data_IF_600442302998
#
_entry.id   IF_600442302998
#
_cell.length_a   1.000
_cell.length_b   1.000
_cell.length_c   1.000
_cell.angle_alpha   90.00
_cell.angle_beta   90.00
_cell.angle_gamma   90.00
#
_symmetry.space_group_name_H-M   'P 1'
#
loop_
_entity.id
_entity.type
_entity.pdbx_description
1 polymer ?
#
# COMPACT_ATOMS: atom_id res chain seq x y z
N UNK A 1 -19.55 21.91 -19.29
CA UNK A 1 -18.84 21.63 -17.84
C UNK A 1 -18.61 22.12 -16.85
N UNK A 2 -18.89 21.86 -15.83
CA UNK A 2 -18.70 22.97 -14.71
C UNK A 2 -16.95 22.89 -14.42
N UNK A 3 -16.60 23.96 -15.03
CA UNK A 3 -15.14 24.85 -15.37
C UNK A 3 -15.58 25.10 -13.27
N UNK A 4 -14.90 24.18 -12.95
CA UNK A 4 -14.69 24.47 -11.21
C UNK A 4 -13.42 25.40 -11.33
N UNK A 5 -13.37 26.83 -10.80
CA UNK A 5 -12.29 27.74 -10.47
C UNK A 5 -11.12 27.03 -9.34
N UNK A 6 -10.03 27.73 -9.00
CA UNK A 6 -9.52 27.07 -8.20
C UNK A 6 -10.05 26.79 -6.73
N UNK A 7 -10.42 28.06 -6.65
CA UNK A 7 -10.85 28.30 -5.02
C UNK A 7 -12.43 27.44 -5.37
N UNK A 8 -12.97 26.96 -5.97
CA UNK A 8 -14.21 25.90 -5.31
C UNK A 8 -13.23 24.41 -5.83
N UNK A 9 -12.54 24.52 -6.29
CA UNK A 9 -11.91 22.87 -6.52
C UNK A 9 -11.88 22.79 -4.92
N UNK A 10 -11.20 23.68 -4.29
CA UNK A 10 -10.17 23.58 -2.49
C UNK A 10 -11.80 23.41 -1.54
N UNK A 11 -12.66 23.95 -2.29
CA UNK A 11 -14.20 24.14 -1.55
C UNK A 11 -14.75 22.76 -1.14
N UNK A 12 -14.38 22.13 -2.50
CA UNK A 12 -15.39 20.75 -2.72
C UNK A 12 -14.24 19.69 -1.64
N UNK A 13 -12.70 19.90 -2.28
CA UNK A 13 -11.91 18.79 -1.29
C UNK A 13 -12.19 18.83 0.32
N UNK A 14 -12.46 20.43 0.51
CA UNK A 14 -12.57 20.12 1.99
C UNK A 14 -14.17 19.65 2.29
N UNK A 15 -15.13 19.89 1.93
CA UNK A 15 -16.32 19.23 1.80
C UNK A 15 -16.12 17.90 1.32
N UNK A 16 -15.14 17.30 0.63
CA UNK A 16 -15.15 15.57 1.10
C UNK A 16 -14.44 15.20 1.83
N UNK A 17 -13.50 16.36 2.39
CA UNK A 17 -12.53 15.86 4.02
C UNK A 17 -13.51 15.33 4.25
N UNK A 18 -14.87 16.32 4.91
CA UNK A 18 -16.03 15.82 6.32
C UNK A 18 -16.51 14.98 5.75
N UNK A 19 -16.87 14.26 4.40
CA UNK A 19 -18.19 13.76 4.32
C UNK A 19 -17.36 11.98 4.12
N UNK A 20 -15.51 11.86 3.79
CA UNK A 20 -15.06 10.92 4.26
C UNK A 20 -14.71 10.60 5.39
N UNK A 21 -14.59 11.35 6.30
CA UNK A 21 -14.48 11.38 7.90
C UNK A 21 -15.46 10.54 8.31
N UNK A 22 -17.05 11.50 8.04
CA UNK A 22 -18.08 10.52 8.48
C UNK A 22 -18.04 9.18 7.76
N UNK A 23 -17.71 9.31 6.50
CA UNK A 23 -17.93 8.13 5.92
C UNK A 23 -16.72 6.48 6.70
N UNK A 24 -15.94 7.00 6.64
CA UNK A 24 -14.59 6.45 7.84
C UNK A 24 -15.05 5.69 8.71
N UNK A 25 -14.96 7.07 9.77
CA UNK A 25 -15.84 6.70 10.76
C UNK A 25 -16.74 5.60 11.07
N UNK A 26 -17.95 6.01 10.02
CA UNK A 26 -19.17 4.68 10.08
C UNK A 26 -18.13 3.40 9.72
N UNK A 27 -18.06 3.32 8.63
CA UNK A 27 -17.79 2.16 7.95
C UNK A 27 -16.88 1.09 8.81
N UNK A 28 -15.98 1.89 9.74
CA UNK A 28 -14.68 1.44 10.28
C UNK A 28 -15.48 0.73 11.41
N UNK A 29 -16.05 1.64 12.39
CA UNK A 29 -16.76 1.10 12.98
C UNK A 29 -17.90 -0.61 12.85
N UNK A 30 -18.94 -0.60 11.49
CA UNK A 30 -19.19 -1.45 11.33
C UNK A 30 -18.40 -2.39 10.79
N UNK A 31 -16.60 -2.69 10.25
CA UNK A 31 -16.06 -3.39 9.93
C UNK A 31 -15.38 -3.99 11.32
N UNK A 32 -15.47 -2.75 11.75
CA UNK A 32 -14.72 -3.84 13.32
C UNK A 32 -15.96 -4.73 13.91
N UNK A 33 -16.84 -4.24 14.19
CA UNK A 33 -17.88 -5.20 14.90
C UNK A 33 -18.43 -6.06 14.05
N UNK A 34 -18.45 -6.48 12.56
CA UNK A 34 -18.37 -7.62 11.86
C UNK A 34 -17.28 -8.29 11.77
N UNK A 35 -16.28 -8.13 11.67
CA UNK A 35 -14.95 -8.84 11.65
C UNK A 35 -14.54 -9.71 13.06
N UNK A 36 -14.62 -8.77 13.77
CA UNK A 36 -14.71 -9.47 15.45
C UNK A 36 -16.11 -10.88 15.62
N UNK A 37 -16.90 -10.95 14.84
CA UNK A 37 -17.85 -11.81 14.91
C UNK A 37 -17.36 -13.11 14.24
N UNK A 38 -15.85 -12.58 13.19
CA UNK A 38 -16.18 -13.61 12.15
C UNK A 38 -15.06 -15.01 12.78
N UNK A 39 -15.37 -16.06 12.41
CA UNK A 39 -14.39 -17.07 12.79
C UNK A 39 -13.21 -17.00 12.03
N UNK A 40 -12.82 -16.79 11.13
CA UNK A 40 -11.44 -16.25 10.33
C UNK A 40 -10.44 -15.58 11.31
N UNK A 41 -11.72 -14.94 12.28
CA UNK A 41 -10.52 -13.30 12.84
C UNK A 41 -9.53 -13.76 13.74
N UNK A 42 -9.64 -15.37 14.64
CA UNK A 42 -8.88 -15.61 15.61
C UNK A 42 -7.68 -15.67 14.74
N UNK A 43 -7.52 -16.45 13.56
CA UNK A 43 -6.30 -16.76 12.36
C UNK A 43 -5.81 -15.78 11.84
N UNK A 44 -6.59 -14.62 11.66
CA UNK A 44 -5.71 -13.03 11.24
C UNK A 44 -5.39 -12.56 11.75
N UNK A 45 -5.39 -12.44 13.18
CA UNK A 45 -5.46 -11.38 14.27
C UNK A 45 -3.64 -11.80 14.73
N UNK A 46 -3.20 -12.44 14.51
CA UNK A 46 -1.78 -12.65 14.39
C UNK A 46 -0.76 -12.49 13.68
N UNK A 47 -1.15 -12.22 12.33
CA UNK A 47 -0.78 -11.68 11.52
C UNK A 47 -1.27 -10.32 11.30
N UNK A 48 -2.05 -9.70 11.49
CA UNK A 48 -2.46 -8.15 11.44
C UNK A 48 -1.55 -7.87 13.03
N UNK A 49 -1.02 -8.42 14.25
CA UNK A 49 -0.59 -8.01 14.78
C UNK A 49 0.86 -8.03 14.64
N UNK A 50 1.43 -8.91 13.71
CA UNK A 50 2.84 -8.28 13.19
C UNK A 50 3.17 -7.70 12.54
N UNK A 51 2.07 -7.38 11.58
CA UNK A 51 1.91 -6.14 10.59
C UNK A 51 2.24 -4.79 11.48
N UNK A 52 1.19 -4.33 12.40
CA UNK A 52 1.17 -3.50 13.59
C UNK A 52 2.55 -3.18 14.15
N UNK A 53 3.66 -4.69 14.49
CA UNK A 53 4.99 -4.46 15.19
C UNK A 53 5.66 -4.15 13.67
N UNK A 54 5.71 -4.39 12.78
CA UNK A 54 5.90 -3.99 11.73
C UNK A 54 6.03 -2.35 10.96
N UNK A 55 4.73 -1.44 11.76
CA UNK A 55 4.70 -0.33 11.28
C UNK A 55 5.51 0.01 12.77
N UNK A 56 6.23 -0.05 13.58
CA UNK A 56 6.14 0.08 14.91
C UNK A 56 5.59 0.37 15.74
N UNK A 57 4.56 -0.20 16.30
CA UNK A 57 3.74 -0.57 17.22
C UNK A 57 4.49 -1.29 18.31
N UNK A 58 4.20 -1.11 19.19
CA UNK A 58 5.33 -1.72 20.66
C UNK A 58 4.51 -2.86 20.57
N UNK A 59 5.43 -4.23 20.88
CA UNK A 59 5.32 -5.81 21.37
C UNK A 59 4.99 -5.78 23.18
N UNK A 60 5.77 -4.57 23.65
CA UNK A 60 5.71 -5.02 25.36
C UNK A 60 4.74 -3.69 26.10
N UNK A 61 4.80 -3.71 26.60
CA UNK A 61 3.77 -2.31 27.62
C UNK A 61 5.04 -1.00 27.40
N UNK A 62 4.77 -0.08 27.08
CA UNK A 62 5.65 1.37 27.11
C UNK A 62 4.84 2.71 27.56
N UNK A 63 5.50 3.85 27.82
CA UNK A 63 4.77 4.72 27.76
C UNK A 63 3.34 5.19 27.26
N UNK A 64 3.81 4.84 26.02
CA UNK A 64 2.90 5.17 24.40
C UNK A 64 2.06 4.36 24.52
N UNK A 65 1.86 2.99 24.86
CA UNK A 65 1.43 1.89 24.46
C UNK A 65 1.80 0.77 25.68
N UNK A 66 0.67 1.16 27.01
CA UNK A 66 1.12 0.52 28.53
C UNK A 66 0.49 -1.38 28.21
N UNK A 67 -0.07 -1.39 27.58
CA UNK A 67 -0.81 -2.80 27.48
C UNK A 67 -0.13 -3.15 26.02
N UNK A 68 1.15 -2.77 25.28
CA UNK A 68 1.38 -3.03 24.12
C UNK A 68 0.17 -2.92 23.05
N UNK A 69 0.91 -3.82 21.97
CA UNK A 69 -0.25 -3.62 21.16
C UNK A 69 -1.92 -4.62 20.95
N UNK A 70 -2.74 -3.85 21.87
CA UNK A 70 -4.04 -4.48 22.20
C UNK A 70 -4.90 -5.43 21.14
N UNK A 71 -5.76 -6.28 21.45
CA UNK A 71 -5.98 -6.85 19.75
C UNK A 71 -7.01 -5.83 19.17
N UNK A 72 -7.32 -4.65 20.26
CA UNK A 72 -8.67 -3.74 19.74
C UNK A 72 -7.56 -2.69 19.00
N UNK A 73 -6.66 -2.46 19.32
CA UNK A 73 -5.65 -1.85 17.99
C UNK A 73 -5.40 -2.30 16.96
N UNK A 74 -5.31 -3.34 17.31
CA UNK A 74 -5.05 -4.49 15.72
C UNK A 74 -6.32 -4.73 14.89
N UNK A 75 -7.67 -4.33 15.08
CA UNK A 75 -9.19 -4.87 14.76
C UNK A 75 -9.45 -3.16 14.65
N UNK A 76 -9.30 -2.26 15.07
CA UNK A 76 -9.10 -0.82 14.62
C UNK A 76 -8.20 -0.51 13.44
N UNK A 77 -6.79 -1.01 13.50
CA UNK A 77 -6.07 -0.74 11.93
C UNK A 77 -6.82 -1.66 10.78
N UNK A 78 -6.82 -2.86 11.02
CA UNK A 78 -8.15 -3.95 10.18
C UNK A 78 -9.09 -2.92 9.48
N UNK A 79 -9.79 -2.40 10.53
CA UNK A 79 -11.38 -1.42 9.89
C UNK A 79 -11.02 -0.20 9.64
N UNK A 80 -10.08 0.16 9.98
CA UNK A 80 -9.68 1.93 8.72
C UNK A 80 -9.12 1.21 7.81
N UNK A 81 -8.16 0.07 7.69
CA UNK A 81 -7.57 -0.02 6.21
C UNK A 81 -8.67 -0.64 5.03
N UNK A 82 -9.81 -1.65 5.61
CA UNK A 82 -10.82 -2.01 4.80
C UNK A 82 -11.76 -0.25 4.50
N UNK A 83 -11.78 0.19 5.42
CA UNK A 83 -12.51 1.52 5.35
C UNK A 83 -11.59 2.54 4.07
N UNK A 84 -10.58 2.18 4.13
CA UNK A 84 -9.71 3.27 3.32
C UNK A 84 -10.07 2.76 1.31
N UNK A 85 -9.67 1.03 1.54
CA UNK A 85 -10.42 0.85 0.54
C UNK A 85 -11.08 0.84 -0.12
N UNK A 86 -12.43 0.84 0.49
CA UNK A 86 -13.39 1.76 -0.28
C UNK A 86 -13.56 2.65 -0.38
N UNK A 87 -13.05 4.03 0.19
CA UNK A 87 -12.69 5.29 -0.15
C UNK A 87 -11.99 5.05 -2.15
N UNK A 88 -10.69 4.72 -1.38
CA UNK A 88 -10.10 4.67 -2.86
C UNK A 88 -10.81 3.40 -4.14
N UNK A 89 -11.58 2.56 -3.89
CA UNK A 89 -12.37 1.89 -5.19
C UNK A 89 -13.68 3.11 -5.84
N UNK A 90 -13.86 3.69 -4.47
CA UNK A 90 -14.92 4.49 -5.31
C UNK A 90 -14.63 5.81 -5.96
N UNK A 91 -13.30 6.78 -5.17
CA UNK A 91 -12.71 7.32 -6.16
C UNK A 91 -11.99 7.16 -7.35
N UNK A 92 -11.42 5.86 -7.38
CA UNK A 92 -10.85 4.99 -8.84
C UNK A 92 -12.04 4.76 -9.79
N UNK A 93 -12.74 4.44 -9.17
CA UNK A 93 -13.97 3.92 -9.69
C UNK A 93 -14.93 4.81 -10.87
N UNK A 94 -14.85 6.37 -9.94
CA UNK A 94 -15.49 7.77 -10.63
C UNK A 94 -14.87 8.11 -11.45
N UNK A 95 -13.16 7.52 -11.86
CA UNK A 95 -12.28 7.56 -12.72
C UNK A 95 -12.43 7.19 -14.29
N UNK A 96 -13.17 5.87 -13.74
CA UNK A 96 -13.11 4.93 -15.10
C UNK A 96 -14.17 5.61 -16.39
N UNK A 97 -14.91 6.28 -16.45
CA UNK A 97 -15.33 6.78 -17.26
C UNK A 97 -14.78 7.53 -18.25
N UNK A 98 -13.42 8.41 -17.97
CA UNK A 98 -12.52 9.40 -18.69
C UNK A 98 -11.41 8.28 -19.09
N UNK A 99 -11.49 6.91 -18.37
CA UNK A 99 -10.38 6.31 -18.87
C UNK A 99 -10.79 5.23 -19.85
N UNK A 100 -11.93 4.89 -20.22
CA UNK A 100 -12.73 3.96 -20.80
C UNK A 100 -12.69 4.98 -22.19
N UNK A 101 -13.07 6.38 -22.51
CA UNK A 101 -13.16 7.42 -23.47
C UNK A 101 -12.01 7.32 -24.20
N UNK A 102 -10.71 7.05 -23.58
CA UNK A 102 -9.69 7.39 -23.89
C UNK A 102 -8.73 8.54 -24.57
N UNK A 103 -9.54 9.46 -24.53
CA UNK A 103 -9.14 11.02 -24.42
C UNK A 103 -9.97 12.12 -24.11
N UNK A 104 -9.87 12.98 -22.98
CA UNK A 104 -10.50 14.20 -22.66
C UNK A 104 -11.57 15.08 -23.23
N UNK A 105 -11.17 14.92 -24.56
CA UNK A 105 -11.84 15.77 -25.83
C UNK A 105 -13.04 14.59 -26.09
N UNK A 106 -12.58 13.42 -25.71
CA UNK A 106 -14.01 12.41 -26.22
C UNK A 106 -14.39 11.97 -25.35
N UNK A 107 -14.33 12.07 -24.23
CA UNK A 107 -14.86 12.06 -22.91
C UNK A 107 -16.45 13.05 -22.54
N UNK A 108 -17.33 12.28 -22.62
CA UNK A 108 -18.76 13.26 -21.89
C UNK A 108 -18.81 14.17 -21.03
N UNK A 109 -19.46 15.43 -20.52
CA UNK A 109 -19.66 15.82 -19.64
C UNK A 109 -19.32 15.47 -18.39
N UNK A 110 -20.29 14.55 -18.34
CA UNK A 110 -20.51 13.59 -16.75
C UNK A 110 -19.32 12.94 -16.44
N UNK A 111 -18.91 11.94 -17.77
CA UNK A 111 -17.28 11.56 -17.43
C UNK A 111 -16.39 12.39 -17.09
N UNK A 112 -15.81 13.96 -17.50
CA UNK A 112 -14.96 14.47 -16.78
C UNK A 112 -15.37 14.79 -15.70
N UNK A 113 -16.32 15.30 -15.42
CA UNK A 113 -16.98 15.88 -14.07
C UNK A 113 -16.90 14.73 -13.11
N UNK A 114 -17.08 13.74 -13.09
CA UNK A 114 -16.41 11.98 -12.56
C UNK A 114 -15.38 11.95 -12.24
N UNK A 115 -14.35 12.38 -12.91
CA UNK A 115 -13.06 12.21 -13.09
C UNK A 115 -12.43 13.22 -11.87
N UNK A 116 -13.07 14.79 -12.04
CA UNK A 116 -12.50 15.32 -10.90
C UNK A 116 -13.10 15.35 -9.60
N UNK A 117 -14.59 14.80 -9.58
CA UNK A 117 -15.06 14.41 -7.99
C UNK A 117 -13.74 13.38 -7.69
N UNK A 118 -14.13 12.06 -8.51
CA UNK A 118 -12.90 11.03 -8.11
C UNK A 118 -11.75 11.73 -7.48
N UNK A 119 -10.96 12.83 -8.11
CA UNK A 119 -9.79 13.31 -7.80
C UNK A 119 -9.40 14.27 -6.64
N UNK A 120 -10.49 14.84 -6.34
CA UNK A 120 -10.88 15.97 -5.16
C UNK A 120 -11.74 15.53 -3.90
N UNK A 121 -12.40 13.97 -4.16
CA UNK A 121 -12.59 12.95 -3.20
C UNK A 121 -11.23 11.95 -2.51
N UNK A 122 -10.27 11.74 -3.56
CA UNK A 122 -9.08 11.37 -2.86
C UNK A 122 -8.25 12.44 -2.18
N UNK A 123 -7.92 13.73 -2.81
CA UNK A 123 -7.61 15.00 -1.59
C UNK A 123 -8.32 14.97 -0.57
N UNK A 124 -9.76 14.90 -0.24
CA UNK A 124 -10.63 15.05 0.49
C UNK A 124 -10.29 14.28 1.59
N UNK A 125 -10.06 13.06 1.27
CA UNK A 125 -9.71 11.80 1.73
C UNK A 125 -8.25 12.03 2.77
N UNK A 126 -7.34 12.13 1.74
CA UNK A 126 -6.16 12.52 2.37
C UNK A 126 -5.93 13.67 3.30
N UNK A 127 -6.41 14.64 3.21
CA UNK A 127 -6.41 15.81 4.06
C UNK A 127 -7.06 15.09 5.44
N UNK A 128 -8.16 14.60 5.67
CA UNK A 128 -8.65 13.88 6.41
C UNK A 128 -7.64 12.62 6.86
N UNK A 129 -6.98 11.84 6.55
CA UNK A 129 -6.59 10.65 7.08
C UNK A 129 -4.90 11.47 7.26
N UNK A 130 -4.69 12.16 6.50
CA UNK A 130 -3.47 12.89 7.39
C UNK A 130 -3.52 13.95 8.42
N UNK A 131 -4.47 14.18 9.02
CA UNK A 131 -5.15 14.70 9.84
C UNK A 131 -5.10 14.03 11.22
N UNK A 132 -6.05 12.41 10.89
CA UNK A 132 -6.58 12.04 11.98
C UNK A 132 -5.02 11.13 12.63
N UNK A 133 -4.01 10.82 11.37
CA UNK A 133 -2.80 10.32 11.59
C UNK A 133 -1.88 11.49 12.31
N UNK A 134 -1.84 12.61 12.25
CA UNK A 134 -1.40 13.62 12.73
C UNK A 134 -1.73 13.59 14.44
N UNK A 135 -2.41 13.84 14.71
CA UNK A 135 -3.57 13.91 15.68
C UNK A 135 -2.89 12.36 16.61
N UNK A 136 -3.37 11.59 15.98
CA UNK A 136 -3.00 10.54 16.92
C UNK A 136 -1.50 9.69 17.06
N UNK A 137 -0.50 10.49 16.22
CA UNK A 137 0.84 10.06 16.68
C UNK A 137 0.93 11.42 17.33
N UNK A 138 0.64 12.71 17.66
CA UNK A 138 1.57 13.82 18.31
C UNK A 138 -0.06 14.33 19.64
N UNK A 139 -1.04 13.90 19.58
CA UNK A 139 -1.66 14.49 21.27
C UNK A 139 -1.66 13.69 22.35
N UNK A 140 -1.56 14.10 23.19
CA UNK A 140 -1.97 13.61 24.31
C UNK A 140 -3.00 12.32 24.47
N UNK A 141 -2.13 11.20 25.16
CA UNK A 141 -3.14 10.10 25.33
C UNK A 141 -4.63 10.41 26.06
N UNK A 142 -4.65 11.24 27.00
CA UNK A 142 -5.87 11.84 28.05
C UNK A 142 -6.72 12.94 26.45
N UNK A 143 -6.29 13.53 25.88
CA UNK A 143 -6.92 14.10 24.50
C UNK A 143 -7.45 12.91 23.50
N UNK A 144 -6.99 11.62 23.12
CA UNK A 144 -6.75 10.50 22.30
C UNK A 144 -8.08 9.97 23.13
N UNK A 145 -7.97 9.13 24.21
CA UNK A 145 -9.21 8.67 25.30
C UNK A 145 -10.34 9.25 24.87
N UNK A 146 -10.95 10.50 25.14
CA UNK A 146 -11.98 11.43 24.84
C UNK A 146 -12.31 11.59 23.53
N UNK A 147 -11.57 11.20 22.34
CA UNK A 147 -12.07 10.71 20.85
C UNK A 147 -12.30 9.64 20.76
N UNK A 148 -11.82 8.44 21.43
CA UNK A 148 -12.15 7.30 21.65
C UNK A 148 -10.77 6.60 20.44
N UNK A 149 -9.96 6.98 20.26
CA UNK A 149 -9.08 6.95 19.19
C UNK A 149 -7.41 6.70 20.08
N UNK A 150 -6.78 5.68 19.43
CA UNK A 150 -5.27 4.74 20.23
C UNK A 150 -4.61 5.68 19.27
N UNK A 151 -3.04 5.83 20.09
CA UNK A 151 -1.99 6.14 19.53
C UNK A 151 -1.25 5.74 18.41
N UNK A 152 -0.86 6.48 17.69
CA UNK A 152 -0.37 6.23 16.39
C UNK A 152 1.01 6.01 16.66
N UNK A 153 2.28 5.44 16.17
CA UNK A 153 3.65 5.10 16.20
C UNK A 153 4.33 6.06 14.97
N UNK A 154 5.47 7.41 15.37
CA UNK A 154 5.75 7.88 14.27
C UNK A 154 5.83 7.63 12.82
N UNK A 155 5.98 6.01 12.89
CA UNK A 155 6.54 5.69 11.38
C UNK A 155 5.28 5.61 10.66
N UNK A 156 4.01 5.92 11.02
CA UNK A 156 2.91 6.09 10.38
C UNK A 156 2.68 7.61 9.94
N UNK A 157 3.61 8.12 10.69
CA UNK A 157 3.46 9.96 9.98
C UNK A 157 4.22 9.69 8.83
N UNK A 158 5.22 8.67 9.15
CA UNK A 158 6.38 9.32 7.96
C UNK A 158 5.75 8.59 6.86
N UNK A 159 5.19 7.35 6.53
CA UNK A 159 4.61 6.85 5.19
C UNK A 159 3.32 7.26 4.91
N UNK A 160 2.53 8.26 5.85
CA UNK A 160 1.78 9.45 5.77
C UNK A 160 1.86 10.57 4.50
N UNK A 161 3.34 11.34 4.88
CA UNK A 161 3.98 11.97 4.39
C UNK A 161 4.40 11.13 3.06
N UNK A 162 5.06 10.25 2.64
CA UNK A 162 5.57 10.23 1.86
C UNK A 162 4.30 9.62 0.59
N UNK A 163 3.26 9.04 1.08
CA UNK A 163 2.00 9.06 0.49
C UNK A 163 1.26 9.77 0.30
N UNK A 164 0.69 10.73 0.91
CA UNK A 164 -0.30 11.91 0.78
C UNK A 164 0.74 13.08 0.21
N UNK A 165 1.56 12.94 0.47
CA UNK A 165 2.11 14.26 -0.06
C UNK A 165 1.91 14.63 -1.82
N UNK A 166 1.81 13.71 -2.66
CA UNK A 166 1.37 13.78 -4.08
C UNK A 166 -0.21 14.12 -4.41
N UNK A 167 -1.20 13.90 -3.89
CA UNK A 167 -2.65 14.05 -3.75
C UNK A 167 -2.75 15.42 -3.43
N UNK A 168 -1.92 15.62 -2.01
CA UNK A 168 -2.89 16.84 -1.54
C UNK A 168 -2.28 18.44 -2.14
N UNK A 169 -0.74 18.09 -2.32
CA UNK A 169 0.11 19.45 -3.36
C UNK A 169 -0.44 19.37 -4.68
N UNK A 170 -0.58 18.24 -5.66
CA UNK A 170 -0.60 18.60 -6.93
C UNK A 170 -2.09 18.19 -7.61
N UNK A 171 -2.98 17.62 -7.11
CA UNK A 171 -4.19 17.13 -7.83
C UNK A 171 -4.49 18.14 -7.97
N UNK A 172 -5.07 19.19 -7.42
CA UNK A 172 -6.10 20.46 -7.55
C UNK A 172 -5.07 21.54 -8.61
N UNK A 173 -3.93 21.81 -8.23
CA UNK A 173 -3.20 21.87 -9.61
C UNK A 173 -3.13 22.12 -11.09
N UNK A 174 -2.82 20.34 -10.74
CA UNK A 174 -3.20 19.83 -11.96
C UNK A 174 -4.45 19.44 -12.64
N UNK A 175 -5.60 19.39 -11.78
CA UNK A 175 -6.84 19.57 -12.21
C UNK A 175 -7.43 20.94 -13.02
N UNK A 176 -6.38 22.14 -12.49
CA UNK A 176 -6.78 23.18 -13.17
C UNK A 176 -5.63 24.11 -14.67
N UNK A 177 -4.62 23.28 -14.35
CA UNK A 177 -3.94 23.85 -15.36
C UNK A 177 -3.57 22.66 -16.43
N UNK A 178 -3.69 21.11 -15.94
CA UNK A 178 -3.10 20.03 -16.70
C UNK A 178 -4.06 18.93 -16.76
N UNK A 179 -5.36 18.69 -16.51
CA UNK A 179 -6.14 18.01 -16.33
C UNK A 179 -6.36 16.86 -17.85
N UNK A 180 -5.97 17.61 -19.01
CA UNK A 180 -6.16 17.03 -20.10
C UNK A 180 -5.09 16.18 -20.60
N UNK A 181 -3.97 16.22 -19.42
CA UNK A 181 -2.64 15.12 -19.78
C UNK A 181 -3.04 13.77 -19.44
N UNK A 182 -2.74 12.73 -20.49
CA UNK A 182 -3.45 11.52 -20.64
C UNK A 182 -1.91 10.81 -19.35
N UNK A 183 -1.54 10.98 -18.85
CA UNK A 183 -0.33 10.42 -18.37
C UNK A 183 -0.96 10.98 -16.70
N UNK A 184 -1.22 12.23 -16.28
CA UNK A 184 -1.99 12.66 -15.25
C UNK A 184 -2.74 11.78 -14.94
N UNK A 185 -3.94 11.53 -15.92
CA UNK A 185 -5.35 10.99 -15.80
C UNK A 185 -5.11 9.39 -15.35
N UNK A 186 -4.37 8.50 -16.21
CA UNK A 186 -4.24 7.23 -16.09
C UNK A 186 -3.32 6.99 -15.11
N UNK A 187 -2.08 8.15 -14.30
CA UNK A 187 -1.47 8.02 -13.09
C UNK A 187 -2.45 7.98 -11.92
N UNK A 188 -3.32 9.05 -11.95
CA UNK A 188 -4.87 9.09 -10.65
C UNK A 188 -5.81 7.61 -10.93
N UNK A 189 -6.25 7.19 -12.03
CA UNK A 189 -6.78 6.25 -11.77
C UNK A 189 -6.20 4.96 -11.43
N UNK A 190 -4.44 4.75 -12.06
CA UNK A 190 -4.52 3.21 -11.61
C UNK A 190 -3.55 3.39 -10.70
N UNK A 191 -3.00 4.49 -9.74
CA UNK A 191 -2.55 4.18 -8.42
C UNK A 191 -4.13 4.00 -7.37
N UNK A 192 -5.07 5.04 -7.25
CA UNK A 192 -5.95 4.29 -6.35
C UNK A 192 -6.59 3.07 -6.89
N UNK A 193 -7.11 2.89 -8.13
CA UNK A 193 -8.06 1.55 -8.68
C UNK A 193 -6.94 0.57 -7.62
N UNK A 194 -5.86 0.27 -8.56
CA UNK A 194 -4.70 -0.75 -8.33
C UNK A 194 -4.34 -0.88 -6.57
N UNK A 195 -4.65 0.28 -5.72
CA UNK A 195 -4.06 0.28 -4.23
C UNK A 195 -6.01 -0.77 -4.21
N UNK A 196 -6.71 0.17 -3.93
CA UNK A 196 -8.09 -0.79 -4.08
C UNK A 196 -8.23 -2.32 -3.92
N UNK A 197 -8.12 -2.62 -5.04
CA UNK A 197 -7.68 -4.01 -5.72
C UNK A 197 -6.87 -4.56 -5.15
N UNK A 198 -5.34 -4.36 -5.00
CA UNK A 198 -4.50 -5.12 -4.06
C UNK A 198 -4.93 -5.29 -2.68
N UNK A 199 -5.08 -4.08 -2.07
CA UNK A 199 -5.51 -4.08 -0.50
C UNK A 199 -6.53 -4.89 -0.31
N UNK A 200 -7.54 -4.70 -0.95
CA UNK A 200 -8.70 -5.98 -1.02
C UNK A 200 -8.23 -7.51 -1.06
N UNK A 201 -7.12 -7.42 -2.10
CA UNK A 201 -7.06 -8.78 -2.06
C UNK A 201 -6.00 -9.17 -0.98
N UNK A 202 -5.48 -8.03 0.12
CA UNK A 202 -4.33 -8.76 0.93
C UNK A 202 -5.55 -8.82 2.02
N UNK A 203 -6.55 -8.17 2.43
CA UNK A 203 -7.53 -8.39 3.25
C UNK A 203 -8.06 -10.26 3.03
N UNK A 204 -8.57 -10.13 1.69
CA UNK A 204 -8.93 -11.39 1.44
C UNK A 204 -7.96 -12.66 1.41
N UNK A 205 -6.78 -12.01 1.43
CA UNK A 205 -5.17 -12.96 1.67
C UNK A 205 -5.40 -13.49 2.82
N UNK A 206 -5.55 -12.46 3.87
CA UNK A 206 -5.26 -12.82 5.50
C UNK A 206 -6.26 -13.78 5.83
N UNK A 207 -7.39 -14.44 5.20
CA UNK A 207 -9.00 -14.74 6.01
C UNK A 207 -8.45 -15.95 5.67
N UNK A 208 -7.70 -16.27 4.69
CA UNK A 208 -7.54 -18.07 4.13
C UNK A 208 -6.46 -18.78 5.08
N UNK A 209 -7.15 -20.33 5.06
CA UNK A 209 -6.31 -21.06 5.58
C UNK A 209 -5.48 -21.32 4.94
N UNK A 210 -4.13 -21.33 5.49
CA UNK A 210 -3.29 -21.80 4.19
C UNK A 210 -2.60 -23.16 4.22
N UNK A 211 -2.99 -23.65 5.88
CA UNK A 211 -3.33 -25.40 5.53
C UNK A 211 -4.07 -26.31 5.00
N UNK A 212 -5.28 -25.32 4.00
CA UNK A 212 -6.12 -26.36 3.23
C UNK A 212 -5.46 -25.54 1.97
N UNK A 213 -5.69 -27.06 0.80
CA UNK A 213 -4.97 -26.81 -0.31
C UNK A 213 -5.83 -25.87 -1.04
N UNK A 214 -7.04 -25.47 -0.88
CA UNK A 214 -7.67 -24.52 -2.21
C UNK A 214 -7.07 -22.86 -1.43
N UNK A 215 -7.31 -22.77 -0.02
CA UNK A 215 -6.81 -21.50 0.42
C UNK A 215 -5.71 -21.36 0.19
N UNK A 216 -4.76 -22.41 0.31
CA UNK A 216 -2.88 -22.12 0.22
C UNK A 216 -3.13 -21.52 -1.61
N UNK A 217 -3.59 -22.72 -2.10
CA UNK A 217 -3.96 -22.08 -3.80
C UNK A 217 -4.48 -20.75 -4.27
N UNK A 218 -5.51 -20.35 -3.39
CA UNK A 218 -6.14 -18.88 -3.89
C UNK A 218 -5.14 -18.02 -3.25
N UNK A 219 -4.16 -18.35 -1.93
CA UNK A 219 -3.45 -17.29 -1.32
C UNK A 219 -2.10 -17.35 -2.45
N UNK A 220 -1.89 -18.20 -3.24
CA UNK A 220 -0.51 -18.25 -4.30
C UNK A 220 -1.08 -17.11 -5.50
N UNK A 221 -2.43 -17.38 -6.01
CA UNK A 221 -2.89 -16.85 -7.16
C UNK A 221 -3.12 -15.20 -6.79
N UNK A 222 -3.64 -15.04 -5.41
CA UNK A 222 -3.37 -13.59 -4.89
C UNK A 222 -2.23 -12.82 -4.69
N UNK A 223 -1.32 -13.80 -4.43
CA UNK A 223 0.21 -13.19 -4.58
C UNK A 223 0.95 -12.90 -6.15
N UNK A 224 0.41 -13.57 -7.04
CA UNK A 224 0.79 -13.22 -7.83
C UNK A 224 0.11 -11.66 -9.13
N UNK A 225 -1.40 -12.16 -8.62
CA UNK A 225 -1.92 -11.11 -8.94
C UNK A 225 -1.46 -9.58 -8.30
N UNK A 226 -1.28 -9.74 -7.24
CA UNK A 226 -0.88 -8.20 -6.18
C UNK A 226 0.57 -7.95 -7.15
N UNK A 227 1.64 -9.07 -7.08
CA UNK A 227 2.96 -8.49 -7.87
C UNK A 227 2.48 -7.82 -9.12
N UNK A 228 2.26 -8.28 -10.04
CA UNK A 228 1.90 -8.31 -11.54
C UNK A 228 1.02 -6.47 -11.45
N UNK A 229 0.47 -6.80 -10.80
CA UNK A 229 -0.77 -5.13 -10.36
C UNK A 229 0.85 -4.01 -10.05
N UNK A 230 1.30 -3.95 -8.65
CA UNK A 230 2.15 -3.31 -8.30
C UNK A 230 3.05 -3.21 -9.45
N UNK A 231 3.96 -4.14 -10.28
CA UNK A 231 5.08 -3.75 -11.04
C UNK A 231 4.53 -3.19 -12.33
N UNK A 232 3.20 -3.50 -12.55
CA UNK A 232 2.94 -2.91 -13.38
C UNK A 232 2.18 -1.07 -13.14
N UNK A 233 1.58 -0.97 -12.19
CA UNK A 233 1.04 0.44 -12.15
C UNK A 233 1.96 0.84 -11.52
N UNK A 234 2.56 0.84 -10.24
CA UNK A 234 3.86 1.21 -9.42
C UNK A 234 5.30 1.40 -10.46
N UNK A 235 5.61 0.92 -10.63
CA UNK A 235 7.14 0.37 -11.67
C UNK A 235 6.72 1.01 -13.18
N UNK A 236 6.49 0.19 -13.89
CA UNK A 236 6.59 0.37 -15.18
C UNK A 236 5.74 1.52 -16.19
N UNK A 237 4.35 1.94 -15.67
CA UNK A 237 3.62 2.71 -16.14
C UNK A 237 4.11 4.10 -15.40
N UNK A 238 4.08 4.04 -13.57
CA UNK A 238 4.77 5.14 -12.73
C UNK A 238 5.68 5.81 -13.00
N UNK A 239 6.90 5.49 -13.73
CA UNK A 239 8.55 5.81 -13.98
C UNK A 239 7.89 6.82 -15.26
N UNK A 240 7.16 5.68 -16.26
CA UNK A 240 7.34 6.48 -17.65
C UNK A 240 6.36 7.56 -17.85
N UNK A 241 5.15 7.88 -17.32
CA UNK A 241 4.02 8.68 -16.73
C UNK A 241 4.63 9.87 -15.99
N UNK A 242 5.12 10.17 -15.19
CA UNK A 242 5.88 10.60 -14.47
C UNK A 242 7.24 11.73 -15.20
N UNK A 243 7.66 10.73 -15.93
CA UNK A 243 9.00 11.13 -16.78
C UNK A 243 8.27 11.84 -17.83
N UNK A 244 6.83 11.27 -18.57
CA UNK A 244 6.82 12.37 -19.68
C UNK A 244 6.09 13.79 -19.25
N UNK A 245 5.63 13.65 -17.85
CA UNK A 245 4.47 15.27 -17.27
C UNK A 245 5.73 16.19 -16.80
N UNK A 246 6.81 15.72 -16.10
CA UNK A 246 7.91 16.62 -15.72
C UNK A 246 8.65 17.22 -17.23
N UNK A 247 8.72 15.95 -18.50
CA UNK A 247 9.66 16.72 -19.28
C UNK A 247 8.29 17.57 -20.37
N UNK A 248 7.15 17.28 -20.27
CA UNK A 248 5.92 18.06 -20.60
C UNK A 248 6.02 20.04 -19.78
N UNK A 249 6.49 19.46 -18.30
CA UNK A 249 6.25 21.42 -17.77
C UNK A 249 8.45 21.47 -17.73
N UNK A 250 8.50 21.10 -17.74
CA UNK A 250 10.29 22.05 -18.38
C UNK A 250 9.99 22.14 -19.83
N UNK A 251 9.31 21.06 -20.88
CA UNK A 251 9.46 22.31 -22.34
C UNK A 251 8.35 23.68 -22.29
N UNK A 252 7.36 23.41 -21.40
CA UNK A 252 6.35 24.43 -21.43
C UNK A 252 7.10 25.45 -20.57
N UNK A 253 8.00 25.49 -19.86
CA UNK A 253 8.80 26.45 -19.19
C UNK A 253 8.14 26.83 -17.43
N UNK A 254 6.90 25.88 -17.29
CA UNK A 254 6.36 25.65 -15.77
C UNK A 254 7.38 25.61 -14.91
N UNK A 255 8.13 26.34 -14.57
CA UNK A 255 9.35 25.93 -13.52
C UNK A 255 8.67 25.32 -12.19
N UNK A 256 7.40 25.94 -11.71
CA UNK A 256 6.83 25.91 -10.58
C UNK A 256 6.36 23.98 -10.03
N UNK A 257 5.72 23.60 -11.90
CA UNK A 257 5.32 22.40 -11.64
C UNK A 257 6.30 21.30 -11.94
N UNK A 258 7.44 21.80 -12.50
CA UNK A 258 8.56 21.06 -12.73
C UNK A 258 9.06 20.75 -11.35
N UNK A 259 9.51 21.42 -10.87
CA UNK A 259 9.81 21.29 -9.11
C UNK A 259 9.45 20.67 -8.18
N UNK A 260 7.63 21.19 -8.19
CA UNK A 260 7.01 20.77 -7.33
C UNK A 260 6.57 19.14 -7.35
N UNK A 261 6.36 18.84 -8.36
CA UNK A 261 6.57 17.53 -9.23
C UNK A 261 7.06 16.88 -9.15
N UNK A 262 8.88 17.04 -9.28
CA UNK A 262 9.75 16.13 -8.80
C UNK A 262 9.83 15.93 -7.44
N UNK A 263 9.66 16.82 -6.40
CA UNK A 263 9.67 16.37 -5.10
C UNK A 263 8.56 15.71 -4.99
N UNK A 264 7.43 15.68 -5.24
CA UNK A 264 6.35 15.26 -4.78
C UNK A 264 5.99 13.08 -5.21
N UNK A 265 6.70 13.53 -6.52
CA UNK A 265 7.39 11.86 -7.41
C UNK A 265 7.98 11.64 -6.52
N UNK A 266 9.14 11.69 -6.24
CA UNK A 266 10.16 11.49 -5.35
C UNK A 266 9.73 10.75 -4.12
N UNK A 267 8.76 11.73 -3.20
CA UNK A 267 7.80 10.80 -2.17
C UNK A 267 7.39 9.54 -2.82
N UNK A 268 6.23 10.01 -3.39
CA UNK A 268 5.46 8.72 -4.06
C UNK A 268 6.38 7.45 -4.37
N UNK A 269 7.39 7.50 -5.27
CA UNK A 269 8.22 6.48 -5.60
C UNK A 269 9.15 6.18 -4.56
N UNK A 270 9.47 6.49 -3.66
CA UNK A 270 9.75 5.72 -2.42
C UNK A 270 8.90 4.76 -2.23
N UNK A 271 7.89 5.32 -2.03
CA UNK A 271 6.27 4.53 -1.16
C UNK A 271 6.10 3.41 -2.02
N UNK A 272 6.31 3.73 -3.72
CA UNK A 272 5.95 2.36 -4.89
C UNK A 272 7.26 1.55 -4.61
N UNK A 273 8.32 2.15 -4.61
CA UNK A 273 9.41 0.82 -4.13
C UNK A 273 9.17 -0.01 -3.32
N UNK A 274 9.06 0.65 -1.95
CA UNK A 274 8.66 -0.06 -0.72
C UNK A 274 7.50 -0.98 -0.73
N UNK A 275 6.65 -0.60 -1.56
CA UNK A 275 5.20 -1.88 -1.98
C UNK A 275 5.60 -2.71 -3.02
N UNK A 276 6.43 -2.58 -3.73
CA UNK A 276 7.48 -3.43 -4.74
C UNK A 276 8.16 -4.38 -4.43
N UNK A 277 8.90 -3.97 -3.22
CA UNK A 277 9.72 -4.80 -2.31
C UNK A 277 9.21 -5.77 -1.44
N UNK A 278 7.83 -5.44 -1.15
CA UNK A 278 7.36 -6.31 -0.22
C UNK A 278 6.49 -7.29 -1.10
N UNK A 279 6.23 -6.98 -2.15
CA UNK A 279 5.14 -7.92 -2.93
C UNK A 279 6.38 -9.00 -3.68
N UNK A 280 7.27 -8.63 -4.29
CA UNK A 280 8.68 -9.19 -4.74
C UNK A 280 9.00 -10.40 -3.23
N UNK A 281 9.04 -10.00 -2.15
CA UNK A 281 9.38 -10.80 -0.91
C UNK A 281 8.56 -11.82 -0.89
N UNK A 282 7.22 -11.72 -1.23
CA UNK A 282 5.91 -12.09 -0.81
C UNK A 282 5.87 -13.26 -1.41
N UNK A 283 6.34 -12.99 -2.87
CA UNK A 283 6.33 -13.68 -4.12
C UNK A 283 7.31 -14.84 -4.01
N UNK A 284 8.43 -14.39 -4.42
CA UNK A 284 9.84 -15.16 -3.54
C UNK A 284 9.57 -16.32 -2.98
N UNK A 285 9.13 -15.83 -1.81
CA UNK A 285 8.95 -16.61 -0.09
C UNK A 285 7.67 -17.61 -1.02
N UNK A 286 6.86 -17.02 -1.11
CA UNK A 286 5.40 -18.18 -1.11
C UNK A 286 5.30 -19.34 -2.35
N UNK A 287 5.64 -18.57 -3.25
CA UNK A 287 5.52 -19.11 -4.38
C UNK A 287 5.95 -20.93 -4.88
N UNK A 288 7.14 -20.96 -4.23
CA UNK A 288 8.32 -21.67 -4.77
C UNK A 288 7.80 -23.14 -3.52
N UNK A 289 6.70 -22.84 -2.60
CA UNK A 289 6.33 -23.42 -1.07
C UNK A 289 5.46 -24.42 -1.50
N UNK A 290 6.19 -25.56 -1.15
CA UNK A 290 5.45 -26.63 -1.48
C UNK A 290 3.69 -26.67 -0.28
N UNK A 291 3.08 -27.40 -0.35
CA UNK A 291 1.78 -27.43 0.05
C UNK A 291 2.49 -28.25 1.40
N UNK A 292 1.76 -27.47 2.42
CA UNK A 292 2.26 -27.98 3.84
C UNK A 292 1.27 -29.13 4.18
N UNK A 293 1.93 -30.12 4.36
CA UNK A 293 1.74 -31.36 5.08
C UNK A 293 1.04 -31.36 6.12
N UNK A 294 0.16 -32.12 6.74
CA UNK A 294 -0.63 -31.75 7.90
C UNK A 294 -0.03 -32.36 9.01
N UNK A 295 0.91 -32.80 8.92
CA UNK A 295 1.23 -34.34 9.64
C UNK A 295 1.60 -33.73 11.24
N UNK A 296 2.05 -32.36 11.08
CA UNK A 296 2.60 -31.67 12.86
C UNK A 296 1.77 -30.23 13.38
N UNK A 297 1.23 -30.59 14.58
CA UNK A 297 0.43 -29.17 14.27
C UNK A 297 1.47 -27.81 14.85
N UNK A 298 2.57 -28.51 15.10
CA UNK A 298 3.92 -27.53 15.18
C UNK A 298 4.12 -26.73 13.79
N UNK A 299 3.76 -27.12 12.73
CA UNK A 299 4.27 -26.94 11.00
C UNK A 299 3.20 -25.95 10.67
N UNK A 300 1.96 -25.65 11.45
CA UNK A 300 0.81 -24.78 11.67
C UNK A 300 1.65 -23.28 12.27
N UNK A 301 1.48 -23.90 13.57
CA UNK A 301 2.15 -22.61 14.37
C UNK A 301 3.27 -21.96 13.44
N UNK A 302 4.55 -22.43 13.12
CA UNK A 302 5.80 -22.09 12.43
C UNK A 302 4.97 -21.47 11.00
N UNK A 303 4.20 -22.16 10.10
CA UNK A 303 3.30 -21.22 9.00
C UNK A 303 2.95 -20.06 9.21
N UNK A 304 2.18 -19.96 10.74
CA UNK A 304 1.40 -18.54 10.69
C UNK A 304 2.31 -17.46 11.06
N UNK A 305 3.30 -18.31 11.88
CA UNK A 305 4.43 -16.92 12.37
C UNK A 305 5.18 -16.84 11.03
N UNK A 306 5.32 -17.41 10.03
CA UNK A 306 6.01 -17.16 8.83
C UNK A 306 5.20 -16.21 7.74
N UNK A 307 3.86 -16.06 7.87
CA UNK A 307 2.77 -15.58 7.16
C UNK A 307 2.54 -13.90 7.63
N UNK A 308 2.67 -14.31 9.17
CA UNK A 308 2.79 -12.88 9.67
C UNK A 308 3.94 -11.84 9.44
N UNK A 309 5.13 -12.79 9.25
CA UNK A 309 6.25 -11.84 8.77
C UNK A 309 6.44 -11.07 6.89
N UNK A 310 5.75 -12.34 6.76
CA UNK A 310 5.54 -11.16 5.29
C UNK A 310 4.58 -10.31 4.85
N UNK A 311 3.56 -10.05 5.77
CA UNK A 311 2.70 -9.51 5.19
C UNK A 311 3.14 -7.65 5.93
N UNK A 312 4.22 -7.44 5.61
CA UNK A 312 4.67 -6.01 5.73
C UNK A 312 5.64 -5.52 5.12
N UNK A 313 5.03 -4.47 4.55
CA UNK A 313 5.68 -3.21 4.33
C UNK A 313 6.89 -2.77 5.33
N UNK A 314 6.53 -2.54 6.70
CA UNK A 314 7.18 -1.97 7.59
C UNK A 314 8.66 -2.43 7.82
N UNK A 315 9.06 -3.43 7.51
CA UNK A 315 10.33 -4.19 7.84
C UNK A 315 11.17 -2.95 6.95
N UNK A 316 11.09 -2.73 6.23
CA UNK A 316 12.08 -2.00 5.57
C UNK A 316 12.72 -0.55 6.05
N UNK A 317 11.15 0.31 6.09
CA UNK A 317 11.23 1.32 6.35
C UNK A 317 11.26 2.15 8.06
N UNK A 318 11.39 0.31 8.69
CA UNK A 318 11.83 0.25 9.88
C UNK A 318 13.21 0.68 10.18
N UNK A 319 14.00 1.96 10.04
CA UNK A 319 15.55 2.39 10.31
C UNK A 319 16.42 1.88 11.72
N UNK A 320 14.97 0.92 12.32
CA UNK A 320 16.17 0.81 14.00
C UNK A 320 16.32 -0.63 14.35
N UNK A 321 16.76 -1.31 12.50
CA UNK A 321 17.37 -2.41 13.21
C UNK A 321 17.68 -3.65 12.39
N UNK A 322 18.64 -2.80 10.97
CA UNK A 322 19.03 -3.77 10.04
C UNK A 322 20.23 -3.62 10.06
N UNK A 323 21.15 -5.02 10.56
CA UNK A 323 22.13 -5.21 10.34
C UNK A 323 22.59 -5.16 9.11
N UNK A 324 23.18 -4.27 8.25
CA UNK A 324 23.39 -4.01 6.63
C UNK A 324 23.85 -5.30 5.63
N UNK A 325 24.13 -6.15 6.79
CA UNK A 325 24.75 -8.00 5.99
C UNK A 325 23.49 -8.50 5.34
N UNK A 326 22.43 -8.89 5.45
CA UNK A 326 21.48 -9.77 5.14
C UNK A 326 21.78 -9.91 3.63
N UNK A 327 21.20 -8.46 2.71
CA UNK A 327 20.82 -8.57 1.25
C UNK A 327 22.57 -9.22 0.73
N UNK A 328 23.56 -8.79 1.28
CA UNK A 328 25.05 -9.18 0.98
C UNK A 328 25.00 -10.85 0.89
N UNK A 329 24.82 -11.28 2.18
CA UNK A 329 24.67 -12.78 2.56
C UNK A 329 23.94 -13.72 1.28
N UNK A 330 23.10 -13.09 0.90
CA UNK A 330 21.99 -13.90 0.32
C UNK A 330 22.66 -13.64 -1.24
N UNK A 331 22.98 -12.92 -1.51
CA UNK A 331 23.43 -12.62 -3.00
C UNK A 331 24.88 -13.36 -3.01
N UNK A 332 25.63 -13.29 -1.82
CA UNK A 332 27.11 -14.78 -1.64
C UNK A 332 26.48 -15.87 -1.68
N UNK A 333 25.35 -16.07 -1.11
CA UNK A 333 24.97 -17.44 -1.19
C UNK A 333 24.49 -17.99 -2.38
N UNK A 334 23.63 -17.42 -3.06
CA UNK A 334 22.73 -17.86 -4.68
C UNK A 334 25.01 -17.37 -5.85
N UNK A 335 25.61 -17.14 -5.76
CA UNK A 335 26.92 -16.72 -6.26
C UNK A 335 27.89 -17.86 -5.97
N UNK A 336 27.72 -18.74 -4.94
CA UNK A 336 28.04 -19.81 -3.75
C UNK A 336 27.32 -20.47 -4.54
N UNK A 337 26.43 -21.39 -4.70
CA UNK A 337 25.46 -22.20 -4.61
C UNK A 337 25.85 -22.48 -6.42
N UNK A 338 25.74 -21.06 -7.38
CA UNK A 338 26.25 -21.61 -8.66
C UNK A 338 27.71 -21.77 -9.09
N UNK A 339 28.36 -21.48 -8.50
CA UNK A 339 30.13 -21.79 -8.35
C UNK A 339 30.48 -22.97 -8.18
N UNK A 340 29.46 -24.11 -7.44
CA UNK A 340 29.49 -25.60 -6.69
C UNK A 340 28.65 -26.18 -8.07
N UNK A 341 27.51 -25.87 -8.27
CA UNK A 341 27.14 -26.67 -9.66
C UNK A 341 27.94 -26.77 -10.75
N UNK A 342 29.30 -25.57 -11.03
CA UNK A 342 29.66 -25.37 -11.99
C UNK A 342 31.16 -26.56 -11.96
N UNK A 343 31.49 -26.84 -10.89
CA UNK A 343 32.62 -27.58 -10.57
C UNK A 343 32.08 -29.33 -10.72
N UNK A 344 31.37 -29.65 -10.55
CA UNK A 344 31.18 -30.83 -10.61
C UNK A 344 30.38 -31.59 -11.99
N UNK A 345 30.70 -30.45 -13.21
CA UNK A 345 30.34 -31.12 -14.40
C UNK A 345 31.93 -31.26 -15.52
N UNK A 346 32.73 -31.77 -14.83
CA UNK A 346 33.88 -31.87 -15.59
C UNK A 346 34.16 -33.14 -15.63
N UNK A 347 33.59 -34.21 -16.82
CA UNK A 347 34.00 -35.67 -16.44
C UNK A 347 35.15 -35.85 -17.26
N UNK A 348 36.42 -35.03 -16.97
CA UNK A 348 37.33 -35.35 -18.28
C UNK A 348 38.58 -35.83 -16.88
N UNK A 349 38.44 -36.68 -16.25
CA UNK A 349 39.39 -37.61 -15.09
C UNK A 349 40.06 -38.50 -15.81
N UNK A 350 40.96 -38.60 -16.60
CA UNK A 350 41.41 -39.55 -17.63
C UNK A 350 42.59 -40.39 -16.51
N UNK A 351 42.00 -41.79 -15.92
CA UNK A 351 43.10 -42.51 -15.22
C UNK A 351 44.28 -42.80 -16.19
N UNK A 352 45.16 -42.67 -15.55
CA UNK A 352 46.48 -43.04 -15.56
C UNK A 352 46.90 -43.86 -15.33
N UNK A 353 47.07 -45.62 -15.89
CA UNK A 353 47.87 -46.55 -15.46
C UNK A 353 48.97 -46.83 -15.54
N UNK A 354 50.32 -46.72 -14.45
CA UNK A 354 51.18 -47.53 -14.48
C UNK A 354 51.12 -49.01 -13.66
#
# INVERSE_FOLDING_TARGET
MLALDYASQWQVALACSVACALVCETIGVAFARWTAKQPWWERALPIMRQTCYNFGFSKEPSPEFPDGTSDAIVLDLWSAVNAHVVVHFVCGGLMIPVIVAGAWAAATPFARNAFILGTLCDVGFDLYHGCRVATATFASRDFLGRLGWEKNPAAMMVLTVLHHTLSVSMVIPMNHAYIELDDYRFICFSLLFAAAVCFSLNSYKMTLDVTVRGDFMVFKVITVIQLVTIFYTRIWNWFQAVYRICRHFSAAGDVAFYRGGLVCAGFMTVFNLALMNDAVETFIKWIPKPLPTPTTRGDTQKLVRELSRSCSLGSELSLSGRKPGRFRAAARRIIAEKRLSTVDSDPSGSRKED
#
